data_IF_865706926578
#
_entry.id   IF_865706926578
#
_cell.length_a   1.000
_cell.length_b   1.000
_cell.length_c   1.000
_cell.angle_alpha   90.00
_cell.angle_beta   90.00
_cell.angle_gamma   90.00
#
_symmetry.space_group_name_H-M   'P 1'
#
loop_
_entity.id
_entity.type
_entity.pdbx_description
1 polymer ?
#
# COMPACT_ATOMS: atom_id res chain seq x y z
N UNK A 1 35.91 -3.52 5.91
CA UNK A 1 35.45 -4.27 7.39
C UNK A 1 34.17 -4.58 7.08
N UNK A 2 33.91 -6.15 6.85
CA UNK A 2 32.31 -6.14 7.15
C UNK A 2 32.22 -7.04 8.28
N UNK A 3 31.43 -6.13 8.87
CA UNK A 3 31.03 -6.07 10.76
C UNK A 3 30.13 -7.75 10.43
N UNK A 4 30.48 -8.58 11.48
CA UNK A 4 30.00 -10.24 11.24
C UNK A 4 28.79 -9.32 11.96
N UNK A 5 27.22 -9.58 11.27
CA UNK A 5 26.18 -9.24 11.73
C UNK A 5 26.19 -10.64 12.63
N UNK A 6 26.08 -9.90 14.00
CA UNK A 6 25.11 -10.95 14.78
C UNK A 6 23.85 -11.30 14.49
N UNK A 7 23.81 -12.84 14.11
CA UNK A 7 22.12 -13.97 13.69
C UNK A 7 21.17 -12.61 13.24
N UNK A 8 20.79 -13.05 12.33
CA UNK A 8 20.03 -11.94 11.71
C UNK A 8 18.83 -12.63 12.08
N UNK A 9 18.17 -11.80 13.10
CA UNK A 9 16.56 -12.45 13.58
C UNK A 9 15.54 -12.26 12.65
N UNK A 10 15.29 -13.24 11.88
CA UNK A 10 14.64 -13.43 10.39
C UNK A 10 13.24 -13.13 10.94
N UNK A 11 12.43 -13.78 12.37
CA UNK A 11 11.34 -12.75 12.78
C UNK A 11 11.19 -11.54 12.84
N UNK A 12 12.06 -10.28 13.20
CA UNK A 12 12.23 -9.34 13.41
C UNK A 12 12.29 -8.55 11.75
N UNK A 13 13.25 -9.31 11.05
CA UNK A 13 12.90 -8.90 9.54
C UNK A 13 12.11 -9.11 8.69
N UNK A 14 11.30 -10.12 9.00
CA UNK A 14 10.20 -10.76 8.27
C UNK A 14 8.78 -9.65 8.64
N UNK A 15 9.09 -9.19 9.77
CA UNK A 15 7.94 -8.57 10.42
C UNK A 15 7.96 -7.21 9.71
N UNK A 16 9.60 -6.20 10.01
CA UNK A 16 9.99 -5.15 8.95
C UNK A 16 9.35 -4.99 7.40
N UNK A 17 9.76 -5.86 6.67
CA UNK A 17 9.39 -6.34 5.55
C UNK A 17 7.97 -6.58 5.33
N UNK A 18 6.96 -6.94 5.84
CA UNK A 18 5.74 -7.44 6.25
C UNK A 18 4.97 -5.37 6.28
N UNK A 19 5.57 -4.80 7.32
CA UNK A 19 5.08 -3.46 7.50
C UNK A 19 5.72 -3.18 6.64
N UNK A 20 6.75 -2.66 5.99
CA UNK A 20 7.05 -1.50 4.88
C UNK A 20 5.92 -1.91 3.40
N UNK A 21 5.87 -3.61 3.42
CA UNK A 21 4.74 -3.52 2.42
C UNK A 21 3.69 -3.46 2.37
N UNK A 22 3.15 -3.47 3.36
CA UNK A 22 1.69 -2.68 3.85
C UNK A 22 1.72 -1.04 3.87
N UNK A 23 2.81 -0.39 4.17
CA UNK A 23 2.85 0.95 4.19
C UNK A 23 2.89 1.68 2.58
N UNK A 24 3.84 0.71 1.79
CA UNK A 24 3.85 0.76 0.48
C UNK A 24 2.78 0.16 -0.48
N UNK A 25 1.67 -0.32 0.19
CA UNK A 25 0.33 -0.82 -0.42
C UNK A 25 -0.32 1.07 -0.16
N UNK A 26 -0.71 1.17 0.62
CA UNK A 26 -1.06 2.42 1.41
C UNK A 26 -0.91 3.62 0.22
N UNK A 27 0.51 3.92 -0.16
CA UNK A 27 0.52 5.14 -0.87
C UNK A 27 0.08 4.60 -2.19
N UNK A 28 0.29 3.09 -2.75
CA UNK A 28 -0.22 3.21 -4.48
C UNK A 28 -1.25 2.63 -4.13
N UNK A 29 -2.52 2.44 -3.44
CA UNK A 29 -3.75 1.89 -3.77
C UNK A 29 -4.52 3.24 -3.45
N UNK A 30 -5.33 3.66 -5.17
CA UNK A 30 -5.96 4.18 -5.66
C UNK A 30 -7.39 4.41 -4.98
N UNK A 31 -7.77 5.57 -4.46
CA UNK A 31 -9.07 5.51 -4.07
C UNK A 31 -10.52 4.74 -4.70
N UNK A 32 -11.24 3.81 -4.48
CA UNK A 32 -11.65 3.22 -5.25
C UNK A 32 -13.48 3.70 -5.07
N UNK A 33 -13.56 4.74 -4.27
CA UNK A 33 -15.36 5.58 -4.31
C UNK A 33 -16.00 4.22 -3.34
N UNK A 34 -15.30 3.12 -2.75
CA UNK A 34 -15.77 2.97 -1.44
C UNK A 34 -16.17 3.65 0.03
N UNK A 35 -16.87 3.67 1.10
CA UNK A 35 -17.42 4.56 1.93
C UNK A 35 -16.00 4.53 3.24
N UNK A 36 -14.90 3.47 3.26
CA UNK A 36 -13.61 3.47 3.73
C UNK A 36 -12.84 3.41 3.00
N UNK A 37 -12.62 4.01 1.50
CA UNK A 37 -11.45 4.33 0.53
C UNK A 37 -12.10 5.71 -0.10
N UNK A 38 -12.49 6.27 0.16
CA UNK A 38 -13.45 7.44 -0.88
C UNK A 38 -12.35 8.16 -1.70
N UNK A 39 -13.11 8.51 -2.67
CA UNK A 39 -12.19 8.79 -3.60
C UNK A 39 -12.43 10.73 -3.78
N UNK A 40 -11.87 11.88 -3.79
CA UNK A 40 -12.07 13.25 -3.14
C UNK A 40 -13.11 13.63 -4.59
N UNK A 41 -12.99 12.87 -5.62
CA UNK A 41 -13.59 13.28 -7.05
C UNK A 41 -13.68 12.07 -8.05
N UNK A 42 -15.41 12.50 -8.73
CA UNK A 42 -15.91 11.53 -9.55
C UNK A 42 -14.72 11.57 -10.53
N UNK A 43 -14.01 12.95 -11.24
CA UNK A 43 -13.22 12.71 -11.99
C UNK A 43 -12.25 12.00 -11.16
N UNK A 44 -11.25 12.21 -10.48
CA UNK A 44 -10.07 11.11 -9.82
C UNK A 44 -10.38 9.89 -9.64
N UNK A 45 -11.81 8.79 -9.22
CA UNK A 45 -12.28 8.27 -9.40
C UNK A 45 -12.43 7.34 -10.80
N UNK A 46 -12.79 8.27 -11.32
CA UNK A 46 -12.99 7.75 -13.49
C UNK A 46 -11.58 7.66 -14.11
N UNK A 47 -10.56 8.48 -13.61
CA UNK A 47 -8.79 8.14 -13.71
C UNK A 47 -8.66 7.03 -13.08
N UNK A 48 -8.78 6.32 -11.86
CA UNK A 48 -8.34 5.11 -11.43
C UNK A 48 -8.97 3.89 -12.12
N UNK A 49 -10.29 4.50 -12.48
CA UNK A 49 -10.95 3.18 -12.41
C UNK A 49 -12.06 3.65 -13.39
N UNK A 50 -11.67 3.61 -14.59
CA UNK A 50 -12.53 3.84 -15.93
C UNK A 50 -13.68 3.02 -16.91
N UNK A 51 -13.66 2.16 -16.25
CA UNK A 51 -14.23 1.14 -16.23
C UNK A 51 -15.91 0.64 -15.18
N UNK A 52 -15.84 1.89 -14.06
CA UNK A 52 -16.96 1.70 -13.16
C UNK A 52 -17.84 2.37 -13.86
N UNK A 53 -19.06 2.06 -13.39
CA UNK A 53 -20.71 2.66 -14.60
C UNK A 53 -20.51 3.42 -12.95
N UNK A 54 -21.28 4.75 -14.06
CA UNK A 54 -22.07 5.94 -13.12
C UNK A 54 -23.33 5.56 -11.82
N UNK A 55 -22.81 6.08 -11.21
CA UNK A 55 -24.14 5.70 -9.68
C UNK A 55 -23.73 6.50 -8.14
#
# INVERSE_FOLDING_TARGET
LIYPSTHLNYTAVRALLNTLSQELQTLIEHPNGTKTNPAATCKELLLAHPNLPDG
#
